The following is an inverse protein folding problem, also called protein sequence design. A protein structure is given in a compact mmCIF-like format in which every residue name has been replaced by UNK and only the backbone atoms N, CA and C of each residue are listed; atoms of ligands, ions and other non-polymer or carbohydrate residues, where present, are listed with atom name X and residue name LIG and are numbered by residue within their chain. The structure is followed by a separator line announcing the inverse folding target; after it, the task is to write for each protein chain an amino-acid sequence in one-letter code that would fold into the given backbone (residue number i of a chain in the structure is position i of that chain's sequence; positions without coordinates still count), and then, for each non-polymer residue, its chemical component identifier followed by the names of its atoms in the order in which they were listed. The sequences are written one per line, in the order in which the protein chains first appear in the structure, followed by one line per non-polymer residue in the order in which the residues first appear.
data_IF_586828874596
#
_entry.id   IF_586828874596
#
_cell.length_a   1.000
_cell.length_b   1.000
_cell.length_c   1.000
_cell.angle_alpha   90.00
_cell.angle_beta   90.00
_cell.angle_gamma   90.00
#
_symmetry.space_group_name_H-M   'P 1'
#
loop_
_entity.id
_entity.type
_entity.pdbx_description
1 polymer ?
#
# COMPACT_ATOMS: atom_id res chain seq x y z
N UNK A 1 -7.97 20.02 8.48
CA UNK A 1 -6.37 20.02 9.71
C UNK A 1 -5.38 19.72 8.50
N UNK A 2 -4.02 21.06 8.55
CA UNK A 2 -3.34 21.08 8.26
C UNK A 2 -2.67 19.86 8.32
N UNK A 3 -1.52 19.68 7.39
CA UNK A 3 -0.55 18.70 7.81
C UNK A 3 0.45 18.38 8.57
N UNK A 4 0.41 20.01 9.00
CA UNK A 4 1.60 20.63 9.80
C UNK A 4 1.33 19.74 11.23
N UNK A 5 -0.63 20.66 11.31
CA UNK A 5 -1.14 20.31 12.60
C UNK A 5 -1.05 18.73 13.06
N UNK A 6 -1.38 18.00 11.96
CA UNK A 6 -0.92 16.43 12.02
C UNK A 6 0.09 15.86 12.57
N UNK A 7 1.21 16.41 12.02
CA UNK A 7 2.49 16.15 12.00
C UNK A 7 3.19 16.65 13.94
N UNK A 8 2.64 17.43 13.64
CA UNK A 8 2.77 18.28 15.65
C UNK A 8 2.23 17.33 16.57
N UNK A 9 1.14 17.05 16.61
CA UNK A 9 0.68 16.01 17.58
C UNK A 9 1.11 14.89 17.41
N UNK A 10 2.04 14.29 16.16
CA UNK A 10 2.35 13.28 16.59
C UNK A 10 3.85 12.93 16.67
N UNK A 11 4.53 14.47 17.33
CA UNK A 11 6.04 14.12 17.28
C UNK A 11 5.56 14.91 18.92
N UNK A 12 4.89 16.07 19.65
CA UNK A 12 4.84 16.53 20.41
C UNK A 12 3.63 16.23 21.59
N UNK A 13 2.76 15.65 21.10
CA UNK A 13 1.84 15.22 22.37
C UNK A 13 2.17 14.25 23.39
N UNK A 14 2.23 14.24 24.11
CA UNK A 14 2.32 13.93 25.44
C UNK A 14 1.65 11.97 25.29
N UNK A 15 2.67 11.29 25.77
CA UNK A 15 2.59 9.76 24.83
C UNK A 15 1.01 9.21 25.88
N UNK A 16 0.59 10.09 27.07
CA UNK A 16 -0.66 9.83 27.34
C UNK A 16 -1.78 10.05 26.82
N UNK A 17 -1.68 11.08 26.02
CA UNK A 17 -2.71 11.43 24.79
C UNK A 17 -3.09 10.65 23.73
N UNK A 18 -2.09 10.15 23.28
CA UNK A 18 -2.16 9.11 21.79
C UNK A 18 -3.22 8.68 21.45
N UNK A 19 -4.15 9.31 20.92
CA UNK A 19 -5.44 8.91 20.67
C UNK A 19 -5.69 8.04 19.87
N UNK A 20 -6.18 6.38 20.39
CA UNK A 20 -6.28 5.29 19.46
C UNK A 20 -6.58 5.33 18.07
N UNK A 21 -5.61 5.57 16.86
CA UNK A 21 -5.83 5.31 15.76
C UNK A 21 -7.28 4.32 15.18
N UNK A 22 -8.61 4.42 15.26
CA UNK A 22 -9.55 3.71 15.34
C UNK A 22 -10.16 4.01 13.75
N UNK A 23 -8.81 4.19 12.56
CA UNK A 23 -9.02 3.23 11.72
C UNK A 23 -9.49 2.08 11.16
N UNK A 24 -10.43 1.95 9.85
CA UNK A 24 -10.93 0.28 9.40
C UNK A 24 -9.42 -0.66 9.85
N UNK A 25 -9.83 -1.69 10.22
CA UNK A 25 -9.05 -2.34 10.30
C UNK A 25 -8.69 -3.08 8.69
N UNK A 26 -7.21 -2.96 8.57
CA UNK A 26 -7.12 -3.89 7.13
C UNK A 26 -7.39 -5.48 6.65
N UNK A 27 -7.86 -5.91 5.75
CA UNK A 27 -8.47 -6.77 5.36
C UNK A 27 -6.83 -7.63 5.69
N UNK A 28 -7.44 -8.57 6.21
CA UNK A 28 -5.98 -9.97 6.51
C UNK A 28 -5.97 -10.27 5.41
N UNK A 29 -4.73 -10.95 5.32
CA UNK A 29 -4.17 -11.76 4.31
C UNK A 29 -4.28 -13.01 4.02
N UNK A 30 -4.97 -13.77 2.69
CA UNK A 30 -5.29 -14.82 2.65
C UNK A 30 -4.37 -15.75 1.31
N UNK A 31 -4.14 -16.78 2.00
CA UNK A 31 -3.07 -17.43 0.87
C UNK A 31 -3.66 -17.36 -0.59
N UNK A 32 -3.19 -17.21 -1.64
CA UNK A 32 -3.41 -17.10 -2.96
C UNK A 32 -4.14 -18.27 -3.71
N UNK A 33 -3.15 -19.75 -3.07
CA UNK A 33 -3.68 -20.87 -3.65
C UNK A 33 -4.87 -21.65 -3.24
N UNK A 34 -5.16 -21.29 -1.48
CA UNK A 34 -6.58 -22.24 -1.12
C UNK A 34 -7.37 -21.21 -0.63
N UNK A 35 -7.18 -20.13 0.03
CA UNK A 35 -8.06 -18.78 0.51
C UNK A 35 -7.64 -18.93 1.62
N UNK A 36 -7.20 -19.84 2.70
CA UNK A 36 -6.73 -20.05 4.02
C UNK A 36 -6.03 -18.47 4.76
N UNK A 37 -6.79 -18.17 5.55
CA UNK A 37 -5.58 -17.16 6.59
C UNK A 37 -4.43 -17.35 7.21
N UNK A 38 -4.20 -18.84 7.26
CA UNK A 38 -3.01 -19.23 8.20
C UNK A 38 -1.16 -18.70 7.63
N UNK A 39 -1.50 -18.81 6.34
CA UNK A 39 -0.30 -19.34 5.54
C UNK A 39 -0.23 -18.65 4.40
N UNK A 40 0.89 -17.80 3.88
CA UNK A 40 1.50 -17.48 2.72
C UNK A 40 1.18 -18.04 1.34
N UNK A 41 1.06 -18.05 0.39
CA UNK A 41 1.60 -18.92 -0.65
C UNK A 41 2.78 -19.87 -1.14
N UNK A 42 3.75 -19.38 -0.34
CA UNK A 42 4.73 -20.07 -0.40
C UNK A 42 4.83 -21.35 0.53
N UNK A 43 3.96 -20.74 1.89
CA UNK A 43 3.73 -22.17 3.09
C UNK A 43 2.69 -22.94 2.53
N UNK A 44 2.07 -23.00 1.54
CA UNK A 44 0.84 -23.40 0.90
C UNK A 44 1.30 -25.36 0.57
N UNK A 45 0.39 -25.86 1.46
CA UNK A 45 0.74 -27.65 1.46
C UNK A 45 0.00 -28.26 0.39
N UNK A 46 -0.62 -27.26 -0.04
CA UNK A 46 -2.02 -27.90 -1.32
C UNK A 46 -0.81 -27.65 -2.87
N UNK A 47 -1.27 -28.49 -3.32
CA UNK A 47 -0.94 -28.53 -5.02
C UNK A 47 -1.19 -27.19 -5.62
N UNK A 48 0.37 -26.81 -6.19
CA UNK A 48 0.09 -25.17 -6.52
C UNK A 48 -0.77 -25.11 -7.76
N UNK A 49 -1.93 -24.36 -7.55
CA UNK A 49 -3.18 -24.14 -9.22
C UNK A 49 -3.01 -23.11 -9.89
N UNK A 50 -2.11 -22.68 -10.81
CA UNK A 50 -1.77 -21.57 -10.93
C UNK A 50 -3.43 -20.29 -11.55
N UNK A 51 -4.41 -21.20 -11.92
CA UNK A 51 -5.90 -20.70 -12.20
C UNK A 51 -6.30 -19.57 -11.15
N UNK A 52 -6.27 -20.61 -9.77
CA UNK A 52 -6.82 -20.47 -8.93
C UNK A 52 -5.99 -19.54 -8.45
N UNK A 53 -4.68 -19.06 -8.37
CA UNK A 53 -3.42 -17.94 -8.01
C UNK A 53 -4.11 -16.58 -8.83
N UNK A 54 -3.90 -16.67 -9.97
CA UNK A 54 -4.21 -15.29 -10.73
C UNK A 54 -5.79 -14.81 -11.26
N UNK A 55 -6.77 -15.56 -10.62
CA UNK A 55 -7.67 -15.37 -10.35
C UNK A 55 -8.12 -14.69 -8.82
N UNK A 56 -7.35 -15.16 -7.71
CA UNK A 56 -7.19 -14.18 -6.46
C UNK A 56 -6.45 -13.14 -6.44
N UNK A 57 -5.64 -13.08 -7.62
CA UNK A 57 -4.93 -12.05 -7.65
C UNK A 57 -5.56 -10.72 -8.22
N UNK A 58 -6.47 -11.35 -9.74
CA UNK A 58 -7.16 -10.31 -10.61
C UNK A 58 -8.17 -10.02 -9.18
N UNK A 59 -8.80 -10.06 -8.54
CA UNK A 59 -9.99 -10.15 -7.18
C UNK A 59 -9.78 -9.12 -6.11
N UNK A 60 -7.56 -9.51 -5.83
CA UNK A 60 -7.38 -8.16 -5.18
C UNK A 60 -7.47 -7.25 -5.40
N UNK A 61 -6.92 -7.17 -6.99
CA UNK A 61 -6.64 -5.88 -7.48
C UNK A 61 -7.82 -5.12 -7.87
N UNK A 62 -8.66 -5.88 -8.11
CA UNK A 62 -10.31 -5.25 -8.31
C UNK A 62 -10.73 -4.55 -7.49
N UNK A 63 -10.70 -5.35 -5.78
CA UNK A 63 -11.46 -4.46 -4.63
C UNK A 63 -10.29 -3.24 -4.77
N UNK A 64 -9.12 -3.33 -4.63
CA UNK A 64 -7.84 -2.58 -4.34
C UNK A 64 -8.57 -1.33 -4.32
N UNK A 65 -8.94 -1.15 -6.14
CA UNK A 65 -8.96 0.10 -7.44
C UNK A 65 -10.74 0.74 -6.39
N UNK A 66 -11.31 -0.20 -6.12
CA UNK A 66 -12.54 0.03 -5.53
C UNK A 66 -12.67 1.05 -4.07
N UNK A 67 -11.60 0.77 -3.26
CA UNK A 67 -11.00 0.95 -2.27
C UNK A 67 -9.87 2.14 -2.05
N UNK A 68 -9.30 2.86 -3.26
CA UNK A 68 -8.08 3.43 -3.22
C UNK A 68 -8.64 5.02 -2.84
N UNK A 69 -7.54 5.50 -1.17
CA UNK A 69 -7.81 6.54 -0.79
C UNK A 69 -7.67 7.62 -2.22
N UNK A 70 -8.67 7.95 -2.58
CA UNK A 70 -8.44 9.18 -3.80
C UNK A 70 -7.61 10.49 -3.53
N UNK A 71 -5.88 9.92 -3.73
CA UNK A 71 -4.87 10.78 -3.18
C UNK A 71 -5.06 12.43 -4.17
N UNK A 72 -5.92 13.17 -3.01
CA UNK A 72 -5.88 14.67 -3.12
C UNK A 72 -4.68 15.04 -3.14
N UNK A 73 -3.08 14.38 -3.17
CA UNK A 73 -2.47 15.19 -2.84
C UNK A 73 -1.45 15.44 -4.33
N UNK A 74 -0.47 16.05 -4.76
CA UNK A 74 0.32 16.46 -5.97
C UNK A 74 0.43 14.84 -6.40
N UNK A 75 -0.19 14.57 -8.13
CA UNK A 75 0.32 13.18 -8.58
C UNK A 75 1.70 13.46 -8.33
N UNK A 76 2.02 11.89 -8.30
CA UNK A 76 3.44 10.84 -8.03
C UNK A 76 4.36 12.06 -9.17
N UNK A 77 5.17 12.04 -8.40
CA UNK A 77 6.21 13.78 -9.23
C UNK A 77 6.37 12.55 -10.77
N UNK A 78 6.46 11.36 -10.84
CA UNK A 78 6.77 11.06 -12.57
C UNK A 78 5.63 11.52 -13.18
N UNK A 79 4.08 11.90 -12.86
CA UNK A 79 3.16 12.06 -14.05
C UNK A 79 2.94 13.39 -13.67
N UNK A 80 3.87 14.77 -13.09
CA UNK A 80 4.18 16.07 -13.26
C UNK A 80 5.49 16.44 -14.84
N UNK A 81 4.71 16.34 -15.65
CA UNK A 81 5.34 16.46 -16.77
C UNK A 81 6.59 17.54 -16.55
N UNK A 82 7.03 18.77 -15.45
CA UNK A 82 7.79 19.31 -15.39
C UNK A 82 9.27 19.07 -14.40
N UNK A 83 8.21 17.63 -13.48
CA UNK A 83 9.46 17.18 -12.72
C UNK A 83 9.82 16.07 -13.19
N UNK A 84 8.88 15.35 -13.63
CA UNK A 84 9.64 14.14 -14.93
C UNK A 84 10.94 14.46 -15.43
N UNK A 85 10.91 15.54 -16.30
CA UNK A 85 12.20 16.28 -16.88
C UNK A 85 13.11 16.38 -16.25
N UNK A 86 12.86 16.94 -15.02
CA UNK A 86 14.05 16.75 -14.44
C UNK A 86 14.85 15.78 -13.48
N UNK A 87 14.31 14.73 -13.51
CA UNK A 87 14.22 13.38 -13.44
C UNK A 87 15.05 12.38 -14.23
N UNK A 88 14.75 12.76 -15.65
CA UNK A 88 14.73 11.81 -16.89
C UNK A 88 16.62 11.30 -16.25
N UNK A 89 17.54 12.21 -16.29
CA UNK A 89 19.18 11.97 -16.09
C UNK A 89 19.57 10.99 -14.50
N UNK A 90 18.76 10.60 -13.79
CA UNK A 90 18.99 9.55 -12.94
C UNK A 90 18.74 8.11 -12.78
N UNK A 91 19.20 7.80 -13.36
CA UNK A 91 19.16 5.68 -13.94
C UNK A 91 19.01 5.42 -12.48
N UNK A 92 18.10 4.55 -11.68
CA UNK A 92 17.83 4.07 -11.25
C UNK A 92 19.44 2.90 -10.90
N UNK A 93 19.62 2.64 -9.50
CA UNK A 93 20.89 1.94 -9.42
C UNK A 93 22.45 2.15 -9.74
N UNK A 94 22.81 3.68 -10.31
CA UNK A 94 23.82 4.12 -10.12
C UNK A 94 23.96 5.37 -9.54
N UNK A 95 24.67 5.27 -8.38
CA UNK A 95 25.21 6.53 -7.38
C UNK A 95 26.17 6.74 -7.67
N UNK A 96 26.08 7.83 -8.02
CA UNK A 96 27.56 8.83 -8.86
C UNK A 96 27.89 9.47 -7.21
#
# INVERSE_FOLDING_TARGET
MSRYMQVFNEVYADPSNKMKKTGPKRPKQVCWNCGEENHTLVDCKQPKVQAQIAMNRKDFMSQQQQNEPKFMGPSRYHLDPELSSKFTKFKPGMIR
#
